data_IF_985643529934
#
_entry.id   IF_985643529934
#
_cell.length_a   1.000
_cell.length_b   1.000
_cell.length_c   1.000
_cell.angle_alpha   90.00
_cell.angle_beta   90.00
_cell.angle_gamma   90.00
#
_symmetry.space_group_name_H-M   'P 1'
#
loop_
_entity.id
_entity.type
_entity.pdbx_description
1 polymer ?
#
# COMPACT_ATOMS: atom_id res chain seq x y z
N UNK A 1 -40.83 9.72 41.24
CA UNK A 1 -40.48 8.70 40.63
C UNK A 1 -40.24 8.27 38.79
N UNK A 2 -39.26 8.70 38.35
CA UNK A 2 -39.01 9.20 36.79
C UNK A 2 -38.61 7.60 36.33
N UNK A 3 -39.90 7.21 35.67
CA UNK A 3 -39.94 5.90 35.10
C UNK A 3 -38.54 6.56 34.00
N UNK A 4 -37.43 5.29 33.73
CA UNK A 4 -36.72 5.80 32.54
C UNK A 4 -37.62 4.80 31.27
N UNK A 5 -37.73 5.79 30.56
CA UNK A 5 -38.80 4.81 29.40
C UNK A 5 -37.49 3.64 28.77
N UNK A 6 -37.99 2.37 29.10
CA UNK A 6 -37.18 1.02 28.66
C UNK A 6 -37.16 1.63 26.97
N UNK A 7 -35.58 1.55 26.50
CA UNK A 7 -35.43 1.64 25.18
C UNK A 7 -36.32 1.20 24.24
N UNK A 8 -36.47 1.44 23.35
CA UNK A 8 -37.66 1.34 21.93
C UNK A 8 -36.63 -0.31 21.38
N UNK A 9 -36.87 -1.16 20.80
CA UNK A 9 -36.27 -2.55 19.64
C UNK A 9 -35.29 -1.45 18.77
N UNK A 10 -35.67 -0.33 17.93
CA UNK A 10 -35.02 0.42 16.91
C UNK A 10 -33.66 0.96 18.01
N UNK A 11 -33.86 1.42 19.30
CA UNK A 11 -32.73 1.71 20.40
C UNK A 11 -32.10 1.27 20.10
N UNK A 12 -31.96 -0.17 20.95
CA UNK A 12 -31.20 -1.38 21.25
C UNK A 12 -30.53 -2.16 19.46
N UNK A 13 -30.89 -2.32 18.43
CA UNK A 13 -30.40 -2.27 17.64
C UNK A 13 -29.68 -0.94 17.13
N UNK A 14 -29.82 -0.26 16.90
CA UNK A 14 -29.07 0.84 16.88
C UNK A 14 -27.46 1.01 17.92
N UNK A 15 -27.94 0.93 19.20
CA UNK A 15 -26.98 0.63 20.36
C UNK A 15 -25.99 -0.58 19.88
N UNK A 16 -26.76 -2.03 19.13
CA UNK A 16 -25.53 -2.99 19.02
C UNK A 16 -24.80 -2.49 17.80
N UNK A 17 -25.45 -1.89 16.85
CA UNK A 17 -24.78 -1.56 15.52
C UNK A 17 -24.12 -0.91 15.71
N UNK A 18 -23.87 0.79 17.02
CA UNK A 18 -22.88 1.28 17.07
C UNK A 18 -21.65 0.44 18.04
N UNK A 19 -21.95 -0.32 18.83
CA UNK A 19 -20.99 -1.20 19.71
C UNK A 19 -20.20 -2.44 18.59
N UNK A 20 -21.07 -2.69 17.72
CA UNK A 20 -20.14 -3.62 16.45
C UNK A 20 -19.16 -2.83 16.19
N UNK A 21 -19.61 -1.60 15.08
CA UNK A 21 -18.78 -0.66 14.21
C UNK A 21 -17.48 0.19 14.89
N UNK A 22 -17.69 0.32 16.17
CA UNK A 22 -16.87 0.60 17.45
C UNK A 22 -16.00 -0.11 17.24
N UNK A 23 -15.86 -1.48 17.85
CA UNK A 23 -15.14 -2.61 17.62
C UNK A 23 -14.20 -2.78 16.76
N UNK A 24 -15.03 -2.80 15.40
CA UNK A 24 -14.86 -2.76 13.96
C UNK A 24 -13.32 -1.63 13.74
N UNK A 25 -13.76 -0.23 14.16
CA UNK A 25 -12.94 0.71 14.08
C UNK A 25 -11.09 0.56 14.59
N UNK A 26 -11.31 -0.69 16.20
CA UNK A 26 -10.12 -0.75 16.80
C UNK A 26 -9.25 -1.36 16.30
N UNK A 27 -9.98 -2.35 14.88
CA UNK A 27 -9.21 -3.30 13.82
C UNK A 27 -8.26 -2.36 12.71
N UNK A 28 -8.59 -1.24 12.72
CA UNK A 28 -8.37 -0.30 11.31
C UNK A 28 -6.89 -0.48 11.32
N UNK A 29 -6.14 0.06 12.37
CA UNK A 29 -4.46 -0.10 12.67
C UNK A 29 -3.73 -1.15 12.44
N UNK A 30 -4.22 -2.12 12.65
CA UNK A 30 -3.83 -3.63 12.58
C UNK A 30 -4.20 -4.20 10.91
N UNK A 31 -5.65 -3.53 10.33
CA UNK A 31 -5.78 -3.98 8.42
C UNK A 31 -4.45 -2.84 8.16
N UNK A 32 -4.30 -1.66 8.32
CA UNK A 32 -3.47 -0.66 7.70
C UNK A 32 -2.16 -1.51 7.80
N UNK A 33 -1.69 -1.91 9.02
CA UNK A 33 -0.68 -2.30 9.26
C UNK A 33 -0.42 -3.59 8.52
N UNK A 34 -1.03 -4.88 8.05
CA UNK A 34 -1.28 -5.63 7.37
C UNK A 34 -0.86 -5.14 5.87
N UNK A 35 -1.96 -4.11 5.63
CA UNK A 35 -1.55 -4.02 4.11
C UNK A 35 -0.51 -3.67 3.71
N UNK A 36 -0.12 -2.59 4.86
CA UNK A 36 1.63 -1.80 4.82
C UNK A 36 3.06 -3.15 4.43
N UNK A 37 2.59 -4.07 5.51
CA UNK A 37 3.68 -5.31 5.33
C UNK A 37 3.36 -6.03 4.52
N UNK A 38 2.27 -6.22 3.71
CA UNK A 38 1.99 -7.27 2.53
C UNK A 38 2.48 -6.58 1.20
N UNK A 39 2.50 -5.02 0.96
CA UNK A 39 3.09 -4.71 -0.22
C UNK A 39 4.39 -3.95 0.24
N UNK A 40 4.49 -4.11 1.20
CA UNK A 40 6.03 -4.13 1.34
C UNK A 40 7.00 -5.27 1.08
N UNK A 41 5.97 -6.28 1.38
CA UNK A 41 6.99 -7.70 1.01
C UNK A 41 6.87 -8.15 -0.43
N UNK A 42 5.45 -7.57 -1.45
CA UNK A 42 5.41 -8.15 -2.89
C UNK A 42 6.50 -7.06 -3.30
N UNK A 43 6.83 -5.54 -3.10
CA UNK A 43 7.93 -4.86 -3.75
C UNK A 43 9.18 -5.13 -3.34
N UNK A 44 9.53 -5.61 -2.44
CA UNK A 44 10.55 -5.59 -1.73
C UNK A 44 11.42 -7.31 -2.22
N UNK A 45 10.47 -8.01 -2.63
CA UNK A 45 10.82 -9.48 -3.30
C UNK A 45 11.12 -9.26 -4.16
N UNK A 46 10.69 -8.16 -5.06
CA UNK A 46 10.59 -8.08 -6.82
C UNK A 46 12.10 -6.98 -6.83
N UNK A 47 12.46 -6.23 -6.17
CA UNK A 47 13.42 -5.47 -6.13
C UNK A 47 15.06 -6.39 -6.01
N UNK A 48 14.61 -7.27 -4.89
CA UNK A 48 16.30 -8.17 -4.60
C UNK A 48 15.97 -9.26 -5.63
N UNK A 49 14.89 -9.80 -6.60
CA UNK A 49 14.92 -10.32 -7.90
C UNK A 49 15.95 -9.42 -8.75
N UNK A 50 15.70 -8.36 -8.80
CA UNK A 50 16.21 -7.85 -9.98
C UNK A 50 17.77 -7.15 -9.55
N UNK A 51 18.27 -7.30 -8.67
CA UNK A 51 19.57 -7.06 -8.25
C UNK A 51 20.48 -8.37 -7.43
N UNK A 52 19.74 -9.68 -8.12
CA UNK A 52 20.34 -11.01 -7.78
C UNK A 52 21.19 -11.14 -9.31
N UNK A 53 20.13 -10.82 -10.19
CA UNK A 53 20.57 -10.72 -11.42
C UNK A 53 20.69 -9.85 -12.47
N UNK A 54 21.34 -8.96 -12.34
CA UNK A 54 21.09 -7.72 -13.32
C UNK A 54 21.39 -7.90 -14.43
N UNK A 55 21.86 -8.88 -15.01
CA UNK A 55 22.26 -9.21 -16.26
C UNK A 55 20.67 -9.70 -16.92
N UNK A 56 20.08 -10.46 -16.35
CA UNK A 56 18.41 -10.99 -17.11
C UNK A 56 18.03 -9.35 -16.49
N UNK A 57 18.08 -9.08 -15.88
CA UNK A 57 17.47 -7.98 -15.73
C UNK A 57 17.13 -7.04 -16.65
N UNK A 58 18.25 -6.38 -16.74
CA UNK A 58 18.82 -5.28 -18.31
C UNK A 58 18.23 -6.29 -19.24
N UNK A 59 18.18 -7.50 -19.76
CA UNK A 59 17.31 -8.38 -20.51
C UNK A 59 16.23 -8.02 -20.84
N UNK A 60 15.36 -8.74 -19.50
CA UNK A 60 13.88 -8.01 -19.58
C UNK A 60 13.58 -6.72 -19.74
N UNK A 61 14.02 -5.83 -19.23
CA UNK A 61 13.77 -4.24 -19.70
C UNK A 61 13.99 -3.89 -21.39
N UNK A 62 15.39 -4.76 -21.78
CA UNK A 62 15.37 -5.00 -23.69
C UNK A 62 14.08 -5.15 -23.97
N UNK A 63 13.82 -6.24 -23.41
CA UNK A 63 13.59 -7.51 -24.42
C UNK A 63 11.61 -7.51 -24.37
N UNK A 64 10.96 -7.13 -22.90
CA UNK A 64 9.79 -7.38 -23.01
C UNK A 64 9.07 -6.14 -22.17
N UNK A 65 9.69 -5.23 -20.73
CA UNK A 65 9.48 -3.67 -20.97
C UNK A 65 9.55 -3.05 -21.54
N UNK A 66 8.25 -2.04 -21.95
CA UNK A 66 8.52 -1.13 -22.86
C UNK A 66 8.22 0.39 -21.97
N UNK A 67 9.07 0.73 -21.48
CA UNK A 67 9.31 2.01 -20.69
C UNK A 67 9.40 2.94 -21.27
N UNK A 68 8.80 4.16 -21.58
CA UNK A 68 8.83 5.43 -22.37
C UNK A 68 10.04 6.13 -21.81
N UNK A 69 10.98 6.65 -22.79
CA UNK A 69 11.89 7.68 -22.50
C UNK A 69 13.34 7.77 -21.77
N UNK A 70 13.08 6.32 -21.22
CA UNK A 70 14.36 5.59 -20.69
C UNK A 70 14.57 4.27 -21.27
N UNK A 71 16.37 4.78 -21.15
CA UNK A 71 17.42 3.20 -21.62
C UNK A 71 16.87 1.98 -20.80
N UNK A 72 16.65 0.74 -21.17
CA UNK A 72 16.88 -0.42 -20.26
C UNK A 72 17.34 -0.51 -18.64
N UNK A 73 18.92 -0.13 -18.57
CA UNK A 73 19.22 0.00 -17.92
C UNK A 73 18.84 0.99 -17.02
N UNK A 74 18.31 2.37 -17.29
CA UNK A 74 18.17 3.00 -16.48
C UNK A 74 17.22 3.38 -15.97
N UNK A 75 15.83 2.10 -16.53
CA UNK A 75 14.42 2.25 -16.13
C UNK A 75 14.67 0.76 -15.19
N UNK A 76 15.47 -0.49 -15.24
CA UNK A 76 16.23 -0.86 -14.21
C UNK A 76 16.37 -0.76 -13.07
N UNK A 77 17.38 0.07 -13.31
CA UNK A 77 17.69 0.75 -12.10
C UNK A 77 17.03 1.69 -11.50
N UNK A 78 16.17 2.53 -11.86
CA UNK A 78 14.85 3.21 -11.06
C UNK A 78 14.06 1.99 -10.69
N UNK A 79 13.67 1.31 -11.13
CA UNK A 79 12.53 0.12 -11.00
C UNK A 79 13.02 -0.82 -9.39
N UNK A 80 14.50 -1.46 -9.72
CA UNK A 80 15.17 -1.65 -8.58
C UNK A 80 15.38 -0.83 -7.28
N UNK A 81 15.74 0.06 -7.23
CA UNK A 81 15.87 1.46 -6.20
C UNK A 81 14.40 1.40 -5.80
N UNK A 82 12.85 1.96 -6.75
CA UNK A 82 12.08 1.87 -5.84
C UNK A 82 11.49 0.95 -5.35
N UNK A 83 11.33 -0.29 -5.92
CA UNK A 83 11.23 -1.42 -4.93
C UNK A 83 11.91 -1.72 -3.99
N UNK A 84 13.12 -1.55 -3.69
CA UNK A 84 13.65 -1.75 -2.37
C UNK A 84 13.49 -0.85 -1.32
N UNK A 85 13.34 0.49 -1.87
CA UNK A 85 12.99 1.90 -0.84
C UNK A 85 12.06 1.63 -0.46
N UNK A 86 11.23 2.32 -1.15
CA UNK A 86 9.96 2.38 -1.23
C UNK A 86 9.20 1.48 0.27
N UNK A 87 9.00 0.29 -0.05
CA UNK A 87 8.48 -0.69 0.98
C UNK A 87 9.48 -0.67 2.45
N UNK A 88 10.79 -0.14 2.55
CA UNK A 88 10.99 -0.17 3.65
C UNK A 88 10.31 1.57 4.47
N UNK A 89 9.94 2.27 3.53
CA UNK A 89 9.26 3.37 4.23
C UNK A 89 7.92 3.24 4.76
N UNK A 90 7.42 1.99 3.80
CA UNK A 90 6.12 1.37 3.95
C UNK A 90 6.18 0.13 5.43
N UNK A 91 6.82 0.11 5.71
CA UNK A 91 7.25 -0.68 6.95
C UNK A 91 7.30 -0.29 8.33
N UNK A 92 8.50 1.13 8.03
CA UNK A 92 8.80 2.01 9.43
C UNK A 92 7.58 2.55 9.36
N UNK A 93 6.63 2.70 8.67
CA UNK A 93 5.24 3.84 8.43
C UNK A 93 5.99 5.41 8.65
N UNK A 94 7.32 5.68 7.77
CA UNK A 94 7.99 6.77 7.40
C UNK A 94 7.30 7.43 6.42
N UNK A 95 6.91 8.69 6.07
CA UNK A 95 6.84 9.47 4.89
C UNK A 95 5.48 8.42 4.16
N UNK A 96 5.06 7.74 4.96
CA UNK A 96 3.65 6.56 4.19
C UNK A 96 3.17 7.10 3.32
N UNK A 97 2.52 7.96 3.50
CA UNK A 97 1.59 8.14 1.96
C UNK A 97 2.14 9.13 0.62
N UNK A 98 3.27 9.33 1.06
CA UNK A 98 4.24 9.32 -0.32
C UNK A 98 4.49 8.36 -0.86
N UNK A 99 5.31 7.49 0.20
CA UNK A 99 5.79 5.95 0.00
C UNK A 99 4.55 5.12 -0.75
N UNK A 100 3.51 4.77 -0.59
CA UNK A 100 2.34 4.62 -0.84
C UNK A 100 1.95 5.34 -2.54
N UNK A 101 1.18 6.24 -2.19
CA UNK A 101 1.62 7.07 -3.79
C UNK A 101 2.65 7.11 -4.52
N UNK A 102 3.81 6.64 -4.43
CA UNK A 102 4.86 7.06 -5.38
C UNK A 102 5.06 5.05 -6.00
N UNK A 103 4.54 4.02 -5.01
CA UNK A 103 4.54 2.91 -5.27
C UNK A 103 3.02 2.34 -6.17
N UNK A 104 2.18 3.58 -5.80
CA UNK A 104 0.86 3.13 -6.83
C UNK A 104 0.99 3.88 -8.29
N UNK A 105 1.94 5.10 -8.26
CA UNK A 105 2.26 5.38 -10.20
C UNK A 105 2.98 4.26 -10.52
N UNK A 106 4.08 3.95 -9.75
CA UNK A 106 4.99 2.51 -10.05
C UNK A 106 4.41 1.43 -10.61
N UNK A 107 3.32 1.29 -9.86
CA UNK A 107 2.76 -0.05 -10.03
C UNK A 107 1.77 0.27 -11.40
N UNK A 108 1.20 1.59 -11.81
CA UNK A 108 0.61 1.59 -12.81
C UNK A 108 1.36 1.44 -14.37
N UNK A 109 2.72 2.35 -14.15
CA UNK A 109 3.99 2.30 -15.20
C UNK A 109 3.90 0.88 -15.15
N UNK A 110 4.34 -0.11 -14.77
CA UNK A 110 4.56 -1.32 -14.27
C UNK A 110 3.51 -1.91 -15.11
N UNK A 111 2.17 -1.56 -15.21
CA UNK A 111 1.18 -2.46 -15.85
C UNK A 111 1.32 -1.87 -17.70
N UNK A 112 1.45 -0.94 -17.42
CA UNK A 112 1.26 -0.17 -19.14
C UNK A 112 2.86 -1.14 -19.40
N UNK A 113 4.15 -0.94 -19.16
CA UNK A 113 4.97 -1.02 -19.57
C UNK A 113 5.06 -2.74 -19.71
N UNK A 114 4.35 -3.40 -19.19
CA UNK A 114 4.61 -4.75 -19.51
C UNK A 114 3.28 -5.56 -19.65
N UNK A 115 1.84 -4.64 -19.91
CA UNK A 115 0.36 -5.01 -20.04
C UNK A 115 0.42 -6.42 -21.10
N UNK A 116 1.04 -6.40 -22.03
CA UNK A 116 1.23 -7.95 -23.22
C UNK A 116 1.22 -9.08 -22.34
N UNK A 117 1.82 -9.65 -21.22
CA UNK A 117 3.24 -10.43 -20.33
C UNK A 117 1.61 -10.93 -19.04
N UNK A 118 1.64 -9.90 -18.73
CA UNK A 118 0.65 -9.47 -17.79
C UNK A 118 -0.70 -9.78 -18.16
N UNK A 119 -1.14 -9.94 -19.11
CA UNK A 119 -2.29 -10.60 -19.52
C UNK A 119 -2.54 -11.67 -19.94
N UNK A 120 -1.18 -12.37 -20.75
CA UNK A 120 -1.35 -13.32 -20.69
C UNK A 120 -1.14 -14.55 -19.32
N UNK A 121 -0.48 -13.92 -18.41
CA UNK A 121 -0.13 -14.83 -17.63
C UNK A 121 -1.01 -14.47 -16.10
N UNK A 122 -2.04 -13.87 -15.92
CA UNK A 122 -2.85 -13.49 -15.24
C UNK A 122 -2.60 -12.34 -14.28
N UNK A 123 -1.45 -11.93 -14.22
CA UNK A 123 -0.67 -11.04 -13.01
C UNK A 123 -1.28 -9.44 -13.18
N UNK A 124 -2.31 -9.10 -14.21
CA UNK A 124 -3.10 -7.85 -13.89
C UNK A 124 -3.64 -7.68 -12.94
N UNK A 125 -4.14 -8.82 -12.53
CA UNK A 125 -5.35 -9.18 -11.27
C UNK A 125 -4.11 -8.59 -9.86
N UNK A 126 -3.02 -9.39 -9.91
CA UNK A 126 -2.33 -8.86 -8.57
C UNK A 126 -2.16 -7.93 -8.62
N UNK A 127 -1.80 -6.74 -10.06
CA UNK A 127 -1.62 -5.66 -10.05
C UNK A 127 -2.95 -4.59 -9.43
N UNK A 128 -3.70 -5.00 -9.95
CA UNK A 128 -5.27 -4.07 -9.68
C UNK A 128 -4.93 -4.45 -7.91
N UNK A 129 -5.25 -5.44 -7.01
CA UNK A 129 -5.19 -5.62 -5.92
C UNK A 129 -4.15 -4.82 -5.42
N UNK A 130 -2.74 -4.80 -5.70
CA UNK A 130 -1.67 -3.87 -5.22
C UNK A 130 -2.12 -2.88 -5.48
N UNK A 131 -2.68 -1.87 -6.50
CA UNK A 131 -2.95 -0.60 -6.57
C UNK A 131 -4.12 -0.28 -5.53
N UNK A 132 -5.04 -0.87 -5.52
CA UNK A 132 -5.99 -0.87 -4.74
C UNK A 132 -5.70 -0.48 -3.66
N UNK A 133 -4.91 -1.27 -2.19
CA UNK A 133 -4.51 -1.40 -1.08
C UNK A 133 -3.49 -0.41 -1.18
N UNK A 134 -2.86 0.43 -2.17
CA UNK A 134 -1.54 1.07 -2.59
C UNK A 134 -2.90 2.07 -2.54
N UNK A 135 -4.12 2.52 -3.27
CA UNK A 135 -4.62 3.81 -3.09
C UNK A 135 -5.03 4.08 -1.65
N UNK A 136 -5.72 2.95 -1.28
CA UNK A 136 -5.98 3.12 0.55
C UNK A 136 -5.10 3.46 1.34
N UNK A 137 -3.96 2.90 0.94
CA UNK A 137 -2.58 3.38 2.17
C UNK A 137 -2.32 4.81 1.40
N UNK A 138 -2.49 5.57 0.85
CA UNK A 138 -2.18 6.56 0.33
C UNK A 138 -3.68 7.87 0.84
N UNK A 139 -4.81 7.37 0.86
CA UNK A 139 -5.54 8.09 1.36
C UNK A 139 -5.78 8.21 2.41
N UNK A 140 -5.97 6.82 3.40
CA UNK A 140 -5.72 6.86 4.66
C UNK A 140 -5.06 7.09 5.42
N UNK A 141 -3.90 6.91 4.64
CA UNK A 141 -2.50 7.01 5.62
C UNK A 141 -2.39 5.69 6.46
N UNK A 142 -0.68 5.43 7.50
CA UNK A 142 -0.01 4.29 7.46
C UNK A 142 -1.01 4.07 8.90
N UNK A 143 -1.69 4.26 9.45
CA UNK A 143 -2.54 4.40 10.90
C UNK A 143 -2.24 4.60 11.67
N UNK A 144 -2.71 4.07 13.16
CA UNK A 144 -2.13 4.41 14.58
C UNK A 144 -0.71 4.03 14.74
N UNK A 145 -0.30 2.81 14.03
CA UNK A 145 1.13 1.97 14.05
C UNK A 145 1.94 2.44 13.42
N UNK A 146 2.72 3.61 13.24
CA UNK A 146 3.27 4.14 12.21
C UNK A 146 4.58 5.22 12.84
N UNK A 147 5.83 5.27 12.22
CA UNK A 147 6.40 6.10 12.73
C UNK A 147 5.81 7.95 12.52
N UNK A 148 5.26 8.29 11.18
CA UNK A 148 4.70 9.01 11.14
C UNK A 148 3.59 9.64 12.26
N UNK A 149 2.20 8.70 13.12
CA UNK A 149 2.04 9.31 13.70
C UNK A 149 2.69 9.64 15.00
N UNK A 150 3.75 8.78 15.40
CA UNK A 150 4.88 9.26 16.35
C UNK A 150 5.36 10.75 16.48
N UNK A 151 5.67 11.10 15.08
CA UNK A 151 5.97 12.42 14.79
C UNK A 151 4.98 13.23 14.62
N UNK A 152 3.90 13.06 14.21
CA UNK A 152 2.71 14.07 14.51
C UNK A 152 2.80 14.82 15.70
N UNK A 153 2.07 13.40 16.66
CA UNK A 153 2.39 13.72 18.15
C UNK A 153 3.10 14.16 18.90
N UNK A 154 4.44 13.97 18.23
CA UNK A 154 5.59 15.38 19.08
C UNK A 154 5.35 16.77 18.46
N UNK A 155 5.24 16.69 17.23
CA UNK A 155 5.64 18.22 16.57
C UNK A 155 4.36 18.96 16.35
N UNK A 156 3.59 18.22 16.41
CA UNK A 156 2.09 18.81 15.72
C UNK A 156 1.11 18.62 16.94
N UNK A 157 1.30 19.00 18.45
CA UNK A 157 0.23 18.38 19.58
C UNK A 157 -1.12 19.55 19.26
N UNK A 158 -2.10 18.86 18.79
CA UNK A 158 -3.40 20.02 18.61
C UNK A 158 -3.91 20.17 17.11
N UNK A 159 -3.42 19.48 16.07
CA UNK A 159 -4.49 19.22 15.07
C UNK A 159 -5.37 18.21 15.34
#
# INVERSE_FOLDING_TARGET
MNANPTPSLIGRLAGLYCLAAGLLAKLEPLLLLGFRLYIARVFFLSGLTKVRDWSSTVALFTDEYHVPLLSPAVAAGLGAATELSMPVLLVLGLASRLAAGWLFVFNIVAVVAYYETLTQTGGVNDHILWGTILAVLTICGPGRIAVDTLLERRFAPGS
#
